data_IF_924398700842
#
_entry.id   IF_924398700842
#
_cell.length_a   1.000
_cell.length_b   1.000
_cell.length_c   1.000
_cell.angle_alpha   90.00
_cell.angle_beta   90.00
_cell.angle_gamma   90.00
#
_symmetry.space_group_name_H-M   'P 1'
#
loop_
_entity.id
_entity.type
_entity.pdbx_description
1 polymer ?
#
# COMPACT_ATOMS: atom_id res chain seq x y z
N UNK A 1 18.05 0.49 -22.09
CA UNK A 1 16.33 0.33 -22.71
C UNK A 1 15.74 -0.87 -21.93
N UNK A 2 16.89 -1.90 -21.48
CA UNK A 2 16.24 -3.09 -20.83
C UNK A 2 16.07 -2.92 -19.63
N UNK A 3 16.82 -1.93 -18.83
CA UNK A 3 17.00 -1.19 -17.28
C UNK A 3 15.66 -0.39 -17.77
N UNK A 4 14.98 0.24 -18.08
CA UNK A 4 13.88 1.25 -18.16
C UNK A 4 12.80 0.17 -18.28
N UNK A 5 12.62 -0.60 -18.91
CA UNK A 5 11.68 -1.70 -19.18
C UNK A 5 11.28 -2.83 -17.78
N UNK A 6 12.42 -3.24 -17.19
CA UNK A 6 12.38 -3.74 -16.41
C UNK A 6 11.61 -2.52 -14.97
N UNK A 7 12.18 -1.65 -15.10
CA UNK A 7 12.08 -0.16 -13.84
C UNK A 7 9.90 -0.14 -14.45
N UNK A 8 10.12 -0.04 -15.31
CA UNK A 8 8.27 0.03 -15.74
C UNK A 8 7.69 -0.86 -15.28
N UNK A 9 7.85 -1.91 -15.67
CA UNK A 9 7.03 -3.51 -15.50
C UNK A 9 7.51 -3.63 -13.92
N UNK A 10 8.66 -3.32 -12.82
CA UNK A 10 8.22 -3.25 -11.23
C UNK A 10 7.51 -2.01 -10.83
N UNK A 11 6.94 -0.81 -12.00
CA UNK A 11 6.25 -0.21 -11.32
C UNK A 11 4.76 -0.53 -11.33
N UNK A 12 4.16 -1.48 -12.77
CA UNK A 12 3.11 -1.95 -12.75
C UNK A 12 2.56 -3.27 -11.88
N UNK A 13 3.71 -3.93 -11.59
CA UNK A 13 3.41 -4.73 -10.00
C UNK A 13 3.64 -3.99 -9.03
N UNK A 14 3.89 -3.27 -8.54
CA UNK A 14 3.30 -2.86 -7.59
C UNK A 14 1.41 -2.68 -7.45
N UNK A 15 0.88 -3.11 -6.13
CA UNK A 15 -0.57 -3.21 -6.50
C UNK A 15 -1.04 -1.61 -6.33
N UNK A 16 -1.45 -1.28 -6.82
CA UNK A 16 -2.17 0.00 -7.18
C UNK A 16 -3.34 -0.21 -6.48
N UNK A 17 -3.54 -0.10 -5.79
CA UNK A 17 -4.35 -0.15 -4.35
C UNK A 17 -4.84 1.52 -5.05
N UNK A 18 -5.67 1.16 -5.50
CA UNK A 18 -6.66 2.51 -6.84
C UNK A 18 -5.73 3.83 -5.73
N UNK A 19 -4.77 4.27 -6.44
CA UNK A 19 -4.26 5.76 -5.68
C UNK A 19 -5.33 6.69 -6.05
N UNK A 20 -6.61 6.86 -5.71
CA UNK A 20 -7.46 7.98 -5.97
C UNK A 20 -6.74 9.23 -6.49
N UNK A 21 -7.02 9.48 -7.26
CA UNK A 21 -6.86 10.33 -8.00
C UNK A 21 -6.67 11.68 -7.26
N UNK A 22 -5.87 12.54 -6.68
CA UNK A 22 -6.27 13.64 -6.02
C UNK A 22 -6.70 14.58 -7.40
N UNK A 23 -8.38 14.70 -6.40
CA UNK A 23 -9.26 15.02 -7.05
C UNK A 23 -8.61 16.92 -6.88
N UNK A 24 -8.06 17.11 -7.77
CA UNK A 24 -7.87 18.50 -8.10
C UNK A 24 -9.14 19.59 -8.84
N UNK A 25 -10.51 19.09 -8.55
CA UNK A 25 -11.36 19.98 -8.77
C UNK A 25 -12.22 20.34 -7.25
N UNK A 26 -11.54 21.76 -7.60
CA UNK A 26 -11.98 22.76 -6.66
C UNK A 26 -11.47 22.99 -5.19
N UNK A 27 -10.67 22.98 -4.57
CA UNK A 27 -10.09 24.58 -4.16
C UNK A 27 -10.54 23.73 -2.38
N UNK A 28 -10.70 22.36 -2.02
CA UNK A 28 -10.70 22.00 -0.24
C UNK A 28 -9.60 20.95 -0.60
N UNK A 29 -8.37 21.52 0.36
CA UNK A 29 -7.06 20.46 1.04
C UNK A 29 -7.70 19.34 2.13
N UNK A 30 -7.74 18.31 1.61
CA UNK A 30 -8.34 17.19 1.99
C UNK A 30 -6.77 16.07 2.61
N UNK A 31 -7.56 15.93 3.64
CA UNK A 31 -6.45 15.10 3.98
C UNK A 31 -6.34 13.61 4.58
N UNK A 32 -5.70 12.42 4.44
CA UNK A 32 -6.13 11.27 4.21
C UNK A 32 -5.88 10.10 6.02
N UNK A 33 -7.02 10.17 5.63
CA UNK A 33 -7.20 9.14 7.63
C UNK A 33 -6.74 7.88 7.51
N UNK A 34 -5.30 7.06 7.91
CA UNK A 34 -4.59 5.96 7.56
C UNK A 34 -4.67 4.95 9.00
N UNK A 35 -4.73 3.87 8.85
CA UNK A 35 -4.91 3.00 10.12
C UNK A 35 -3.32 1.82 9.29
N UNK A 36 -2.76 1.62 10.35
CA UNK A 36 -1.50 0.63 9.99
C UNK A 36 -1.19 0.32 8.44
N UNK A 37 -1.15 1.91 8.27
CA UNK A 37 -0.67 2.30 6.23
C UNK A 37 -1.76 1.97 5.77
N UNK A 38 -2.99 1.70 5.70
CA UNK A 38 -4.11 1.58 4.64
C UNK A 38 -4.86 2.99 4.76
N UNK A 39 -4.74 3.59 3.78
CA UNK A 39 -5.77 4.95 4.00
C UNK A 39 -7.11 4.11 3.26
N UNK A 40 -8.18 4.67 4.66
CA UNK A 40 -9.64 4.73 4.38
C UNK A 40 -10.36 5.50 3.99
N UNK A 41 -9.89 6.64 3.79
CA UNK A 41 -11.16 8.20 3.40
C UNK A 41 -9.99 8.79 3.61
N UNK A 42 -10.75 10.39 3.43
CA UNK A 42 -9.99 11.65 3.04
C UNK A 42 -10.71 12.53 3.77
N UNK A 43 -10.73 13.32 4.76
CA UNK A 43 -10.95 14.60 5.61
C UNK A 43 -11.12 15.68 5.35
N UNK A 44 -11.88 16.90 4.93
CA UNK A 44 -11.59 18.39 4.95
C UNK A 44 -11.43 18.91 6.28
N UNK A 45 -11.69 20.26 6.32
CA UNK A 45 -11.60 21.06 7.02
C UNK A 45 -12.81 21.16 7.82
N UNK A 46 -12.89 21.61 9.25
CA UNK A 46 -13.85 21.72 9.45
C UNK A 46 -13.85 22.42 11.06
N UNK A 47 -14.83 23.21 11.22
CA UNK A 47 -14.56 24.59 12.31
C UNK A 47 -13.39 25.37 12.40
N UNK A 48 -12.46 25.14 13.61
CA UNK A 48 -11.15 25.60 13.41
C UNK A 48 -10.11 24.80 13.12
N UNK A 49 -10.23 23.46 12.67
CA UNK A 49 -9.36 22.36 12.50
C UNK A 49 -9.40 22.51 10.81
N UNK A 50 -8.14 22.43 10.45
CA UNK A 50 -7.44 22.41 9.12
C UNK A 50 -7.69 20.44 8.73
N UNK A 51 -7.84 20.57 7.59
CA UNK A 51 -7.95 19.02 7.37
C UNK A 51 -6.75 17.70 7.45
N UNK A 52 -5.68 18.45 7.53
CA UNK A 52 -4.47 17.67 8.02
C UNK A 52 -4.35 17.31 10.04
N UNK A 53 -4.73 18.56 10.71
CA UNK A 53 -4.94 18.45 12.23
C UNK A 53 -6.31 17.33 12.25
N UNK A 54 -7.67 17.36 11.51
CA UNK A 54 -8.68 16.29 11.59
C UNK A 54 -8.35 15.38 11.75
N UNK A 55 -7.25 14.51 10.55
CA UNK A 55 -7.26 13.39 9.65
C UNK A 55 -6.07 12.77 11.12
N UNK A 56 -4.92 13.45 11.30
CA UNK A 56 -4.29 13.50 12.92
C UNK A 56 -5.12 13.11 13.97
N UNK A 57 -6.10 14.03 14.40
CA UNK A 57 -6.41 13.66 15.60
C UNK A 57 -7.60 12.45 15.42
N UNK A 58 -7.92 12.02 14.02
CA UNK A 58 -8.62 10.86 13.78
C UNK A 58 -7.71 9.70 14.07
N UNK A 59 -6.79 9.87 13.22
CA UNK A 59 -5.78 8.60 13.14
C UNK A 59 -5.35 7.98 14.41
N UNK A 60 -5.03 9.31 15.38
CA UNK A 60 -4.57 9.19 16.91
C UNK A 60 -6.06 8.49 17.28
N UNK A 61 -7.08 8.66 17.39
CA UNK A 61 -7.99 7.86 17.72
C UNK A 61 -8.71 6.26 17.65
N UNK A 62 -8.36 6.19 16.15
CA UNK A 62 -8.19 5.15 15.54
C UNK A 62 -7.27 3.93 16.12
N UNK A 63 -5.72 4.69 15.76
CA UNK A 63 -4.75 3.89 16.60
C UNK A 63 -4.94 3.80 18.45
N UNK A 64 -5.80 4.39 18.86
CA UNK A 64 -5.84 3.93 20.07
C UNK A 64 -6.97 2.95 20.33
N UNK A 65 -8.32 2.81 19.29
CA UNK A 65 -8.71 1.73 19.74
C UNK A 65 -8.43 0.40 19.27
N UNK A 66 -7.22 0.44 18.35
CA UNK A 66 -6.58 -0.53 17.50
C UNK A 66 -6.02 -1.36 18.77
N UNK A 67 -4.95 -0.53 19.47
CA UNK A 67 -4.01 -1.01 20.67
C UNK A 67 -5.08 -1.74 21.71
N UNK A 68 -6.40 -1.23 21.76
CA UNK A 68 -7.24 -1.55 23.08
C UNK A 68 -7.43 -3.02 23.08
N UNK A 69 -6.94 -3.90 24.39
CA UNK A 69 -6.88 -5.17 23.90
C UNK A 69 -8.50 -6.13 23.80
N UNK A 70 -9.47 -4.96 24.42
CA UNK A 70 -10.80 -5.33 24.06
C UNK A 70 -11.29 -5.90 22.59
N UNK A 71 -11.91 -7.01 22.58
CA UNK A 71 -12.59 -7.65 21.59
C UNK A 71 -13.29 -6.86 20.36
N UNK A 72 -12.78 -7.66 19.41
CA UNK A 72 -13.17 -6.83 18.24
C UNK A 72 -14.23 -6.17 18.18
N UNK A 73 -14.05 -4.15 17.64
CA UNK A 73 -15.96 -3.27 17.84
C UNK A 73 -16.12 -2.96 16.68
N UNK A 74 -17.49 -3.40 16.97
CA UNK A 74 -18.70 -2.76 16.32
C UNK A 74 -18.24 -1.40 16.43
N UNK A 75 -18.66 -0.16 14.64
CA UNK A 75 -18.70 0.61 14.55
C UNK A 75 -20.04 1.15 14.79
N UNK A 76 -20.28 2.74 15.24
CA UNK A 76 -22.23 2.45 15.16
C UNK A 76 -21.93 3.86 14.62
N UNK A 77 -23.37 4.60 13.85
CA UNK A 77 -23.26 5.22 13.25
C UNK A 77 -24.56 6.47 14.26
N UNK A 78 -24.44 7.70 14.45
CA UNK A 78 -24.98 8.17 15.20
C UNK A 78 -25.24 9.75 14.48
N UNK A 79 -26.14 10.06 13.98
CA UNK A 79 -27.03 11.27 12.82
C UNK A 79 -27.07 11.96 14.21
N UNK A 80 -26.45 12.97 13.32
CA UNK A 80 -26.44 14.40 13.66
C UNK A 80 -27.13 15.75 13.11
N UNK A 81 -27.11 15.46 11.78
CA UNK A 81 -28.22 16.29 10.61
C UNK A 81 -28.09 15.45 9.30
N UNK A 82 -28.52 16.17 8.40
CA UNK A 82 -28.48 15.86 7.22
C UNK A 82 -27.47 15.08 6.65
N UNK A 83 -26.10 15.85 6.80
CA UNK A 83 -25.06 15.75 5.70
C UNK A 83 -23.80 15.54 7.51
N UNK A 84 -24.30 15.88 8.65
CA UNK A 84 -23.32 15.37 10.12
C UNK A 84 -23.73 14.10 10.30
N UNK A 85 -22.52 13.17 10.87
CA UNK A 85 -22.19 12.09 11.50
C UNK A 85 -21.41 11.99 12.68
N UNK A 86 -21.30 11.15 13.38
CA UNK A 86 -20.52 10.83 14.49
C UNK A 86 -20.35 9.26 14.55
N UNK A 87 -19.00 8.89 14.32
CA UNK A 87 -19.34 7.29 14.30
C UNK A 87 -18.19 6.79 15.96
N UNK A 88 -18.85 5.96 16.20
CA UNK A 88 -18.45 5.55 17.88
C UNK A 88 -18.52 4.24 17.63
N UNK A 89 -17.81 3.41 18.58
CA UNK A 89 -17.56 2.47 18.75
C UNK A 89 -18.63 2.12 19.77
N UNK A 90 -19.20 0.81 19.55
CA UNK A 90 -20.92 0.19 20.54
C UNK A 90 -20.17 0.15 22.26
N UNK A 91 -19.24 -0.31 22.80
CA UNK A 91 -18.87 -0.68 23.88
C UNK A 91 -18.21 0.88 25.20
N UNK A 92 -16.85 1.25 24.42
CA UNK A 92 -16.05 2.27 24.78
C UNK A 92 -17.19 3.44 24.51
N UNK A 93 -18.25 3.45 23.96
CA UNK A 93 -19.10 4.96 23.24
C UNK A 93 -17.82 6.23 22.50
N UNK A 94 -16.34 5.92 22.52
CA UNK A 94 -15.40 6.62 22.32
C UNK A 94 -15.62 7.13 20.69
N UNK A 95 -15.62 8.30 20.62
CA UNK A 95 -15.80 8.75 19.06
C UNK A 95 -14.32 8.56 17.88
N UNK A 96 -14.58 8.00 17.38
CA UNK A 96 -13.40 7.92 16.10
C UNK A 96 -14.08 8.90 15.51
N UNK A 97 -14.58 9.39 14.09
CA UNK A 97 -14.73 10.48 13.48
C UNK A 97 -16.21 11.32 13.56
N UNK A 98 -15.83 12.17 13.19
CA UNK A 98 -17.04 13.39 12.82
C UNK A 98 -17.18 13.28 11.36
N UNK A 99 -18.18 13.34 11.01
CA UNK A 99 -18.37 13.86 9.05
C UNK A 99 -18.91 14.84 9.30
N UNK A 100 -18.39 15.42 8.01
CA UNK A 100 -18.86 17.13 8.22
C UNK A 100 -19.43 17.15 7.30
N UNK A 101 -19.96 18.46 6.38
CA UNK A 101 -20.17 18.85 5.10
C UNK A 101 -18.80 19.10 4.20
N UNK A 102 -17.82 19.40 4.57
CA UNK A 102 -16.28 19.60 4.26
C UNK A 102 -15.55 17.80 3.93
N UNK A 103 -16.34 16.94 4.24
CA UNK A 103 -16.28 16.03 4.06
C UNK A 103 -16.46 15.28 2.91
N UNK A 104 -17.91 15.63 2.50
CA UNK A 104 -19.12 15.09 1.72
C UNK A 104 -18.12 15.06 0.08
N UNK A 105 -18.51 13.95 -0.31
CA UNK A 105 -17.89 13.40 -2.35
C UNK A 105 -19.35 14.56 -2.75
N UNK A 106 -19.07 15.59 -3.69
CA UNK A 106 -19.76 15.79 -4.85
C UNK A 106 -20.56 14.45 -4.97
N UNK A 107 -21.90 14.74 -5.61
CA UNK A 107 -22.99 13.78 -6.14
C UNK A 107 -23.11 12.22 -5.42
N UNK A 108 -22.57 12.86 -3.88
CA UNK A 108 -22.57 11.39 -3.24
C UNK A 108 -23.69 11.30 -1.99
N UNK A 109 -24.49 10.58 -1.97
CA UNK A 109 -25.33 10.12 -1.19
C UNK A 109 -24.70 10.35 0.64
N UNK A 110 -24.71 11.31 1.44
CA UNK A 110 -24.16 11.24 2.53
C UNK A 110 -24.30 10.07 3.32
N UNK A 111 -25.71 9.35 3.47
CA UNK A 111 -25.83 8.31 4.46
C UNK A 111 -25.12 6.99 3.96
N UNK A 112 -25.10 6.62 2.99
CA UNK A 112 -23.98 6.01 1.82
C UNK A 112 -23.07 6.21 2.08
N UNK A 113 -22.50 7.44 2.20
CA UNK A 113 -20.52 7.71 2.89
C UNK A 113 -20.21 7.44 3.77
N UNK A 114 -21.25 7.42 4.68
CA UNK A 114 -21.01 7.19 6.35
C UNK A 114 -21.32 5.67 6.86
N UNK A 115 -22.27 4.81 5.83
CA UNK A 115 -21.86 3.49 5.96
C UNK A 115 -20.97 2.93 5.39
N UNK A 116 -20.38 3.35 4.51
CA UNK A 116 -18.65 3.75 3.56
C UNK A 116 -17.63 3.77 4.73
N UNK A 117 -18.19 4.29 4.83
CA UNK A 117 -16.93 5.12 6.50
C UNK A 117 -16.86 3.70 7.45
N UNK A 118 -17.85 3.49 7.85
CA UNK A 118 -18.51 2.62 8.69
C UNK A 118 -17.79 1.57 8.69
N UNK A 119 -17.78 0.93 7.43
CA UNK A 119 -17.43 -0.61 7.24
C UNK A 119 -16.01 -0.37 7.28
N UNK A 120 -15.90 0.42 6.59
CA UNK A 120 -14.04 0.81 6.19
C UNK A 120 -13.11 0.63 7.39
N UNK A 121 -13.61 1.48 8.53
CA UNK A 121 -13.12 1.82 10.21
C UNK A 121 -13.26 0.32 10.82
N UNK A 122 -14.61 -0.35 10.41
CA UNK A 122 -14.45 -1.43 11.51
C UNK A 122 -13.76 -2.72 11.37
N UNK A 123 -13.70 -2.66 9.49
CA UNK A 123 -12.53 -3.58 9.15
C UNK A 123 -10.84 -3.51 9.27
N UNK A 124 -10.73 -1.64 9.21
CA UNK A 124 -9.44 -1.80 9.99
C UNK A 124 -9.25 -2.08 11.44
N UNK A 125 -9.90 -1.55 11.65
CA UNK A 125 -9.58 -2.14 13.39
C UNK A 125 -10.21 -3.82 13.93
N UNK A 126 -10.69 -3.93 13.36
CA UNK A 126 -11.04 -5.73 13.23
C UNK A 126 -9.57 -6.36 11.94
N UNK A 127 -9.03 -5.72 11.57
CA UNK A 127 -7.74 -6.07 11.24
C UNK A 127 -6.48 -5.57 11.80
N UNK A 128 -6.36 -4.98 12.48
CA UNK A 128 -5.25 -4.28 13.41
C UNK A 128 -5.59 -4.24 14.67
N UNK A 129 -6.15 -5.19 15.48
CA UNK A 129 -6.79 -5.86 16.88
C UNK A 129 -6.22 -7.55 16.14
N UNK A 130 -6.52 -7.94 15.19
CA UNK A 130 -6.27 -9.09 15.07
C UNK A 130 -4.86 -9.45 14.89
N UNK A 131 -4.18 -8.54 13.83
CA UNK A 131 -2.51 -8.51 13.71
C UNK A 131 -1.68 -8.41 15.14
N UNK A 132 -2.49 -7.65 16.08
CA UNK A 132 -1.82 -7.83 17.21
C UNK A 132 -1.98 -9.06 18.00
N UNK A 133 -3.07 -9.48 18.07
CA UNK A 133 -3.04 -10.93 18.63
C UNK A 133 -1.66 -12.22 18.09
N UNK A 134 -1.20 -12.82 19.11
CA UNK A 134 -0.31 -13.57 19.71
C UNK A 134 -0.42 -14.82 18.23
N UNK A 135 -1.35 -15.30 18.29
CA UNK A 135 -1.73 -16.02 17.26
C UNK A 135 -1.47 -15.87 15.71
N UNK A 136 -1.92 -14.72 15.43
CA UNK A 136 -1.55 -13.96 13.98
C UNK A 136 -0.28 -14.05 13.59
N UNK A 137 0.54 -13.53 14.54
CA UNK A 137 1.82 -13.38 14.45
C UNK A 137 2.78 -14.50 14.31
N UNK A 138 2.38 -15.92 14.74
CA UNK A 138 2.61 -17.08 14.58
C UNK A 138 2.24 -17.66 13.24
N UNK A 139 1.44 -17.44 12.63
CA UNK A 139 0.58 -17.44 11.68
C UNK A 139 1.41 -16.75 10.78
N UNK A 140 1.29 -15.44 10.79
CA UNK A 140 1.90 -14.72 10.04
C UNK A 140 3.80 -15.03 9.67
N UNK A 141 4.10 -15.40 10.59
CA UNK A 141 5.87 -15.75 10.35
C UNK A 141 6.14 -17.38 9.99
N UNK A 142 5.04 -18.38 10.19
CA UNK A 142 5.01 -18.92 9.35
C UNK A 142 4.58 -19.17 8.18
N UNK A 143 3.46 -18.37 7.36
CA UNK A 143 3.73 -18.30 6.08
C UNK A 143 4.29 -17.07 5.27
N UNK A 144 5.29 -16.49 6.14
CA UNK A 144 6.10 -15.62 5.27
C UNK A 144 7.36 -16.74 5.52
N UNK A 145 7.72 -17.55 6.51
CA UNK A 145 8.78 -18.26 6.42
C UNK A 145 8.51 -19.65 4.92
N UNK A 146 7.16 -20.28 5.07
CA UNK A 146 7.13 -20.92 3.58
C UNK A 146 7.09 -20.05 2.36
N UNK A 147 6.77 -18.80 2.23
CA UNK A 147 7.21 -17.90 1.05
C UNK A 147 8.37 -17.79 0.67
N UNK A 148 8.93 -17.41 1.85
CA UNK A 148 10.83 -17.33 1.90
C UNK A 148 11.07 -18.34 0.94
N UNK A 149 10.81 -19.38 1.89
CA UNK A 149 11.58 -21.15 1.29
C UNK A 149 11.14 -21.52 -0.86
N UNK A 150 10.21 -20.75 -0.48
CA UNK A 150 9.43 -21.24 -1.78
C UNK A 150 10.18 -19.72 -3.57
N UNK A 151 10.64 -18.67 -2.40
CA UNK A 151 11.51 -18.23 -3.33
C UNK A 151 12.69 -18.35 -3.71
N UNK A 152 13.37 -18.86 -2.26
CA UNK A 152 15.19 -19.27 -2.48
C UNK A 152 14.82 -20.34 -3.95
N UNK A 153 14.00 -21.65 -3.45
CA UNK A 153 13.87 -22.85 -4.20
C UNK A 153 13.67 -22.25 -5.57
N UNK A 154 12.76 -21.36 -6.34
CA UNK A 154 11.99 -20.60 -7.46
C UNK A 154 13.23 -20.04 -7.58
N UNK A 155 14.25 -18.96 -7.09
CA UNK A 155 15.72 -18.75 -7.44
C UNK A 155 16.51 -19.58 -7.61
N UNK A 156 16.69 -20.45 -6.71
CA UNK A 156 17.70 -21.17 -7.27
C UNK A 156 17.41 -22.54 -8.57
N UNK A 157 16.05 -22.79 -8.78
CA UNK A 157 15.66 -23.08 -9.93
C UNK A 157 15.92 -22.56 -11.21
N UNK A 158 15.53 -20.54 -10.90
CA UNK A 158 15.64 -20.31 -12.20
C UNK A 158 17.43 -19.86 -12.47
N UNK A 159 18.49 -19.83 -11.31
CA UNK A 159 19.51 -19.75 -11.67
C UNK A 159 19.98 -21.31 -12.33
N UNK A 160 19.83 -22.62 -12.02
CA UNK A 160 20.09 -23.73 -12.86
C UNK A 160 19.40 -23.51 -14.08
N UNK A 161 18.56 -23.16 -14.44
CA UNK A 161 17.90 -23.00 -15.56
C UNK A 161 18.36 -21.96 -16.34
N UNK A 162 18.79 -20.72 -15.80
CA UNK A 162 19.71 -20.17 -16.61
C UNK A 162 20.79 -20.50 -17.10
N UNK A 163 22.03 -21.35 -16.10
CA UNK A 163 22.96 -22.27 -16.91
C UNK A 163 22.97 -23.14 -17.76
N UNK A 164 21.60 -23.90 -18.18
CA UNK A 164 21.14 -25.22 -18.79
C UNK A 164 20.92 -24.05 -20.14
N UNK A 165 20.28 -23.26 -20.25
CA UNK A 165 19.44 -22.70 -21.25
C UNK A 165 20.54 -21.84 -21.83
N UNK A 166 21.73 -21.16 -20.80
CA UNK A 166 22.71 -20.58 -21.57
C UNK A 166 23.78 -21.64 -22.16
N UNK A 167 23.81 -22.43 -21.65
CA UNK A 167 25.03 -23.55 -22.44
C UNK A 167 24.63 -24.33 -23.40
N UNK A 168 22.67 -24.41 -23.51
CA UNK A 168 22.48 -24.66 -24.62
C UNK A 168 22.60 -23.86 -26.27
N UNK A 169 21.58 -22.53 -25.86
CA UNK A 169 22.00 -21.53 -26.86
C UNK A 169 23.34 -21.21 -27.43
N UNK A 170 24.53 -21.44 -26.39
CA UNK A 170 26.31 -21.79 -26.66
C UNK A 170 25.95 -22.81 -27.91
N UNK A 171 25.74 -23.96 -27.26
CA UNK A 171 26.08 -25.16 -28.07
C UNK A 171 25.38 -25.06 -29.29
N UNK A 172 24.15 -24.51 -29.73
CA UNK A 172 23.29 -24.29 -30.97
C UNK A 172 23.51 -22.90 -32.03
N UNK A 173 24.00 -21.93 -31.59
CA UNK A 173 24.60 -20.45 -31.96
C UNK A 173 26.02 -20.53 -32.00
N UNK A 174 26.67 -21.25 -31.27
CA UNK A 174 28.26 -21.28 -31.31
C UNK A 174 28.46 -21.63 -32.44
N UNK A 175 28.28 -22.48 -32.99
CA UNK A 175 28.98 -22.89 -34.50
C UNK A 175 29.18 -22.01 -35.53
N UNK A 176 30.22 -21.52 -35.68
CA UNK A 176 30.48 -20.76 -36.84
C UNK A 176 30.70 -21.36 -38.27
N UNK A 177 29.91 -22.23 -38.56
CA UNK A 177 29.56 -22.65 -39.82
C UNK A 177 28.04 -22.20 -40.17
N UNK A 178 27.42 -21.82 -38.55
CA UNK A 178 25.73 -21.43 -39.13
C UNK A 178 25.62 -19.98 -39.21
N UNK A 179 24.55 -19.75 -39.97
CA UNK A 179 23.81 -18.26 -40.34
C UNK A 179 23.60 -17.39 -39.34
N UNK A 180 23.60 -17.79 -38.08
CA UNK A 180 23.09 -17.32 -36.84
C UNK A 180 24.07 -16.97 -35.91
N UNK A 181 25.03 -17.50 -36.40
CA UNK A 181 26.19 -17.06 -35.53
C UNK A 181 26.36 -15.53 -34.73
N UNK A 182 26.25 -14.72 -35.89
CA UNK A 182 26.38 -12.88 -35.34
C UNK A 182 25.13 -12.63 -34.52
N UNK A 183 24.32 -13.43 -34.38
CA UNK A 183 22.91 -13.45 -32.74
C UNK A 183 23.49 -14.36 -32.08
N UNK A 184 24.38 -14.80 -31.46
CA UNK A 184 25.37 -15.60 -30.36
C UNK A 184 25.11 -14.63 -29.24
N UNK A 185 25.93 -13.09 -29.46
CA UNK A 185 26.44 -12.67 -28.29
C UNK A 185 25.01 -11.80 -27.73
N UNK A 186 24.25 -10.94 -28.63
CA UNK A 186 22.92 -10.12 -28.64
C UNK A 186 22.41 -11.19 -28.03
N UNK A 187 22.07 -12.39 -28.63
CA UNK A 187 21.08 -13.41 -27.62
C UNK A 187 21.64 -13.50 -26.26
N UNK A 188 22.56 -13.77 -26.14
CA UNK A 188 22.95 -14.62 -24.90
C UNK A 188 22.81 -12.87 -23.65
N UNK A 189 23.08 -12.04 -24.25
CA UNK A 189 22.99 -10.95 -23.24
C UNK A 189 21.68 -10.52 -22.80
N UNK A 190 20.71 -10.49 -23.85
CA UNK A 190 19.09 -10.71 -24.18
C UNK A 190 18.69 -11.57 -22.80
N UNK A 191 18.87 -12.67 -23.02
CA UNK A 191 18.42 -13.93 -22.13
C UNK A 191 18.80 -13.53 -20.64
N UNK A 192 19.63 -13.51 -21.04
CA UNK A 192 20.98 -12.78 -19.60
C UNK A 192 19.98 -11.47 -18.75
N UNK A 193 19.89 -10.86 -19.18
CA UNK A 193 18.96 -9.38 -18.73
C UNK A 193 17.56 -9.55 -18.36
N UNK A 194 16.87 -10.36 -19.18
CA UNK A 194 15.41 -10.62 -19.21
C UNK A 194 15.04 -11.53 -18.28
N UNK A 195 15.91 -13.00 -17.86
CA UNK A 195 15.81 -13.26 -16.60
C UNK A 195 16.56 -12.18 -14.85
N UNK A 196 17.59 -11.92 -15.85
CA UNK A 196 17.46 -10.95 -13.99
C UNK A 196 16.08 -9.84 -14.05
N UNK A 197 15.87 -9.62 -15.51
CA UNK A 197 14.76 -8.48 -15.08
C UNK A 197 13.27 -9.43 -14.58
N UNK A 198 13.13 -11.08 -14.22
CA UNK A 198 12.14 -11.59 -13.97
C UNK A 198 12.95 -11.92 -12.45
N UNK A 199 14.05 -11.61 -12.39
CA UNK A 199 13.86 -12.13 -10.68
C UNK A 199 13.87 -11.32 -9.66
N UNK A 200 14.20 -9.74 -10.52
CA UNK A 200 13.87 -8.46 -9.83
C UNK A 200 12.45 -8.64 -9.54
N UNK A 201 11.41 -8.62 -10.55
CA UNK A 201 9.77 -8.28 -10.25
C UNK A 201 10.25 -9.42 -9.26
N UNK A 202 10.15 -10.84 -9.46
CA UNK A 202 9.82 -11.73 -8.47
C UNK A 202 9.99 -11.52 -6.54
N UNK A 203 11.42 -10.86 -6.84
CA UNK A 203 11.58 -10.38 -5.52
C UNK A 203 10.67 -9.97 -5.05
N UNK A 204 10.63 -8.25 -5.84
CA UNK A 204 9.81 -6.99 -5.35
C UNK A 204 8.22 -7.55 -5.45
N UNK A 205 7.67 -8.43 -6.18
CA UNK A 205 6.28 -9.42 -5.68
C UNK A 205 6.30 -9.80 -4.44
N UNK A 206 7.52 -10.38 -4.24
CA UNK A 206 7.23 -10.79 -2.67
C UNK A 206 7.57 -10.18 -1.52
N UNK A 207 8.88 -9.29 -1.97
CA UNK A 207 8.95 -8.01 -0.19
C UNK A 207 7.83 -7.41 -0.34
N UNK A 208 6.47 -6.50 -1.64
CA UNK A 208 5.54 -6.31 -0.98
C UNK A 208 4.10 -7.18 -0.43
N UNK A 209 4.39 -8.63 -0.75
CA UNK A 209 3.56 -9.53 -0.48
C UNK A 209 4.13 -9.82 1.23
N UNK A 210 5.07 -9.36 1.48
CA UNK A 210 5.25 -9.99 3.26
C UNK A 210 5.43 -8.88 4.11
N UNK A 211 5.08 -7.33 3.47
CA UNK A 211 5.29 -6.21 3.48
C UNK A 211 3.59 -5.92 4.32
N UNK A 212 2.71 -6.23 3.36
CA UNK A 212 1.50 -6.48 3.74
C UNK A 212 0.75 -7.18 4.92
N UNK A 213 1.55 -8.63 5.10
CA UNK A 213 1.41 -9.40 6.12
C UNK A 213 1.21 -8.42 7.80
N UNK A 214 2.10 -7.41 7.38
CA UNK A 214 3.29 -6.66 8.59
C UNK A 214 2.59 -5.79 9.16
N UNK A 215 2.12 -5.10 9.87
CA UNK A 215 1.41 -3.56 10.13
C UNK A 215 2.61 -2.52 10.02
N UNK A 216 3.35 -2.92 10.83
CA UNK A 216 4.84 -1.79 10.98
C UNK A 216 5.59 -2.02 9.36
N UNK A 217 5.83 -3.04 8.59
CA UNK A 217 6.17 -2.65 7.65
C UNK A 217 5.23 -1.92 6.76
N UNK A 218 4.22 -2.23 6.57
CA UNK A 218 2.95 -1.21 5.73
C UNK A 218 2.95 0.39 6.41
N UNK A 219 2.88 0.55 7.64
CA UNK A 219 3.11 2.01 8.10
C UNK A 219 4.35 2.67 7.51
N UNK A 220 5.44 2.10 7.57
CA UNK A 220 6.86 2.45 7.04
C UNK A 220 6.89 2.86 5.57
N UNK A 221 5.81 1.49 4.65
CA UNK A 221 6.48 2.13 3.39
C UNK A 221 4.77 3.51 3.56
N UNK A 222 4.28 3.04 4.09
CA UNK A 222 3.29 4.59 3.98
C UNK A 222 3.87 5.40 3.80
N UNK A 223 4.72 5.67 5.15
CA UNK A 223 5.38 7.31 5.63
C UNK A 223 6.39 7.77 4.72
N UNK A 224 7.28 6.42 3.68
CA UNK A 224 8.25 6.68 3.25
C UNK A 224 7.87 7.17 1.75
N UNK A 225 6.94 6.50 1.32
CA UNK A 225 5.89 7.11 -0.06
C UNK A 225 5.34 8.63 0.18
N UNK A 226 4.79 8.55 1.41
CA UNK A 226 4.09 10.21 1.56
C UNK A 226 5.55 11.36 1.89
N UNK A 227 6.50 11.24 2.39
CA UNK A 227 7.40 11.87 2.40
C UNK A 227 8.40 11.95 1.22
N UNK A 228 7.88 11.01 0.33
CA UNK A 228 8.64 11.68 -1.20
C UNK A 228 7.97 11.80 -2.04
N UNK A 229 6.47 11.87 -1.75
CA UNK A 229 5.45 12.94 -2.40
C UNK A 229 5.05 13.92 -1.91
N UNK A 230 5.61 14.52 -1.07
CA UNK A 230 5.89 15.73 -0.53
C UNK A 230 6.30 16.44 -1.06
N UNK A 231 6.02 17.87 -1.58
CA UNK A 231 6.94 18.99 -2.33
C UNK A 231 8.00 19.02 -1.29
N UNK A 232 9.52 18.72 -1.64
CA UNK A 232 10.31 18.85 -0.81
C UNK A 232 10.94 20.35 -0.92
N UNK A 233 10.42 20.89 -1.89
CA UNK A 233 10.59 22.29 -1.59
C UNK A 233 9.32 23.12 -1.63
N UNK A 234 8.47 23.46 -0.55
CA UNK A 234 7.16 24.52 -0.66
C UNK A 234 8.45 25.92 0.16
N UNK A 235 9.04 26.50 -0.65
CA UNK A 235 8.93 27.49 0.24
C UNK A 235 8.94 28.09 0.99
N UNK A 236 9.82 28.58 1.93
CA UNK A 236 9.59 28.98 3.20
C UNK A 236 8.42 30.31 3.35
N UNK A 237 7.33 30.34 3.17
CA UNK A 237 6.43 31.31 3.48
C UNK A 237 6.88 31.56 4.58
N UNK A 238 7.50 32.87 4.47
CA UNK A 238 8.16 33.42 6.55
C UNK A 238 6.69 33.70 6.53
N UNK A 239 6.64 33.49 8.05
CA UNK A 239 5.79 34.34 8.63
C UNK A 239 6.53 35.52 9.40
N UNK A 240 5.69 36.36 8.02
CA UNK A 240 6.32 37.90 8.99
C UNK A 240 4.61 39.07 8.82
N UNK A 241 4.17 38.99 10.31
CA UNK A 241 3.47 40.28 10.50
C UNK A 241 1.72 40.18 9.97
#
# INVERSE_FOLDING_TARGET
MVLLGVLTLLLTLLPASTLAQESFANGTKKAPVVVDGIELFQVGNAGNFSATERAELINQRLAREVKSLQKPEYVDIEYVGQNEGILRTKFTERILVTITKADQIPDTDPLKQAEKWEKLIEKAIRQGKRQRMPDYSRQAVRFTSIVLVLLILLYLLLRVFRQFALRKLTSWLGNPASPFFPWHDPAKLFLGAALLGLQLILWSTVILTISDLFPQLRSWRYELLNFLKSPVIGSGESKYS
#
